data_IF_061935874531
#
_entry.id   IF_061935874531
#
_cell.length_a   1.000
_cell.length_b   1.000
_cell.length_c   1.000
_cell.angle_alpha   90.00
_cell.angle_beta   90.00
_cell.angle_gamma   90.00
#
_symmetry.space_group_name_H-M   'P 1'
#
loop_
_entity.id
_entity.type
_entity.pdbx_description
1 polymer ?
#
# COMPACT_ATOMS: atom_id res chain seq x y z
N UNK A 1 27.36 76.42 54.80
CA UNK A 1 27.85 77.18 54.83
C UNK A 1 29.21 76.70 53.76
N UNK A 2 30.11 77.08 53.44
CA UNK A 2 31.22 76.87 52.01
C UNK A 2 31.66 75.60 52.57
N UNK A 3 32.81 75.69 51.92
CA UNK A 3 33.36 75.92 50.33
C UNK A 3 34.73 74.85 50.10
N UNK A 4 34.48 74.37 48.75
CA UNK A 4 35.61 73.87 47.58
C UNK A 4 36.88 73.30 48.14
N UNK A 5 36.99 71.83 47.69
CA UNK A 5 38.06 71.93 46.64
C UNK A 5 39.56 71.76 46.72
N UNK A 6 40.40 71.25 45.77
CA UNK A 6 40.76 70.24 45.48
C UNK A 6 41.90 69.67 45.17
N UNK A 7 42.44 68.02 44.62
CA UNK A 7 43.54 67.89 44.26
C UNK A 7 43.55 66.00 43.47
N UNK A 8 44.13 66.69 42.17
CA UNK A 8 43.53 65.28 40.79
C UNK A 8 44.71 64.53 41.07
N UNK A 9 44.31 63.94 40.37
CA UNK A 9 44.39 61.97 39.75
C UNK A 9 45.39 61.21 39.24
N UNK A 10 45.18 59.98 39.61
CA UNK A 10 46.21 59.10 39.08
C UNK A 10 45.50 57.53 38.75
N UNK A 11 45.56 57.05 37.63
CA UNK A 11 44.81 55.95 36.66
C UNK A 11 44.11 54.88 37.47
N UNK A 12 44.10 54.08 36.96
CA UNK A 12 43.41 52.54 37.36
C UNK A 12 44.10 51.32 36.35
N UNK A 13 44.53 50.10 37.22
CA UNK A 13 44.50 48.91 36.58
C UNK A 13 43.59 47.47 37.67
N UNK A 14 42.78 47.07 36.70
CA UNK A 14 42.07 46.36 37.56
C UNK A 14 42.28 44.94 36.77
N UNK A 15 41.92 43.93 37.79
CA UNK A 15 42.08 41.81 36.99
C UNK A 15 43.47 41.34 37.26
N UNK A 16 43.35 40.00 38.34
CA UNK A 16 42.38 38.99 38.73
C UNK A 16 42.75 38.39 38.18
N UNK A 17 43.87 36.95 39.32
CA UNK A 17 43.53 35.77 39.83
C UNK A 17 43.11 35.13 38.50
N UNK A 18 43.92 34.26 37.44
CA UNK A 18 43.93 33.05 36.81
C UNK A 18 44.77 32.41 36.78
N UNK A 19 45.54 31.94 37.83
CA UNK A 19 46.55 30.89 38.04
C UNK A 19 46.32 29.63 38.83
N UNK A 20 44.95 29.27 38.96
CA UNK A 20 45.12 27.91 40.13
C UNK A 20 43.59 27.48 39.50
N UNK A 21 43.92 26.81 38.16
CA UNK A 21 43.05 25.52 37.86
C UNK A 21 43.51 24.95 36.26
N UNK A 22 44.94 24.42 36.48
CA UNK A 22 45.69 23.65 35.19
C UNK A 22 46.07 22.61 35.32
N UNK A 23 45.72 21.85 36.56
CA UNK A 23 46.37 21.08 37.18
C UNK A 23 45.41 19.63 37.65
N UNK A 24 44.32 19.32 36.93
CA UNK A 24 43.22 18.64 37.50
C UNK A 24 42.36 18.16 36.26
N UNK A 25 42.37 18.55 35.03
CA UNK A 25 41.85 18.21 33.88
C UNK A 25 42.68 17.36 32.15
N UNK A 26 43.20 16.59 32.89
CA UNK A 26 43.83 15.98 31.89
C UNK A 26 43.86 14.26 31.93
N UNK A 27 43.50 13.87 32.44
CA UNK A 27 43.26 12.24 32.38
C UNK A 27 41.48 12.22 32.34
N UNK A 28 40.52 12.24 31.97
CA UNK A 28 39.37 12.13 31.25
C UNK A 28 38.87 12.19 29.72
N UNK A 29 38.93 11.16 29.22
CA UNK A 29 38.65 10.11 27.93
C UNK A 29 38.65 10.79 26.88
N UNK A 30 40.14 10.23 25.82
CA UNK A 30 40.10 9.82 25.30
C UNK A 30 39.45 8.35 24.95
N UNK A 31 38.03 8.51 25.28
CA UNK A 31 37.52 7.02 24.38
C UNK A 31 37.65 7.11 22.99
N UNK A 32 38.56 7.10 22.14
CA UNK A 32 38.68 6.78 21.02
C UNK A 32 36.83 6.03 20.09
N UNK A 33 36.53 6.97 19.78
CA UNK A 33 35.18 6.51 19.21
C UNK A 33 35.46 5.28 18.19
N UNK A 34 34.77 4.02 18.02
CA UNK A 34 35.22 3.05 17.52
C UNK A 34 34.73 3.49 16.01
N UNK A 35 35.69 3.62 15.40
CA UNK A 35 35.44 3.70 13.63
C UNK A 35 35.59 2.34 12.90
N UNK A 36 35.49 1.27 13.70
CA UNK A 36 34.87 -0.26 12.78
C UNK A 36 34.13 -0.02 11.94
N UNK A 37 34.03 -0.62 10.63
CA UNK A 37 33.26 -0.36 9.94
C UNK A 37 31.63 -1.01 10.88
N UNK A 38 30.97 -0.14 10.48
CA UNK A 38 29.71 -0.70 10.69
C UNK A 38 29.66 -2.02 9.96
N UNK A 39 28.80 -3.74 10.64
CA UNK A 39 28.20 -4.55 10.06
C UNK A 39 27.44 -3.99 8.59
N UNK A 40 27.01 -2.96 9.03
CA UNK A 40 25.50 -2.46 8.20
C UNK A 40 26.00 -1.61 7.05
N UNK A 41 27.70 -0.94 7.06
CA UNK A 41 28.69 -0.58 5.85
C UNK A 41 28.39 -1.60 4.72
N UNK A 42 28.86 -2.91 5.28
CA UNK A 42 28.66 -4.06 4.39
C UNK A 42 27.01 -4.21 3.47
N UNK A 43 26.02 -3.68 3.90
CA UNK A 43 24.85 -3.54 3.34
C UNK A 43 24.62 -2.20 2.86
N UNK A 44 25.41 -1.52 2.96
CA UNK A 44 24.96 0.30 2.40
C UNK A 44 25.82 0.09 1.12
N UNK A 45 27.39 -1.03 0.76
CA UNK A 45 27.59 -1.04 -0.08
C UNK A 45 27.69 -1.95 -1.20
N UNK A 46 26.36 -2.70 -0.68
CA UNK A 46 25.63 -3.97 -1.48
C UNK A 46 25.45 -3.00 -3.15
N UNK A 47 25.85 -2.77 -4.04
CA UNK A 47 25.44 -2.61 -5.02
C UNK A 47 24.28 -3.14 -5.35
N UNK A 48 23.28 -2.61 -6.26
CA UNK A 48 22.29 -3.75 -6.12
C UNK A 48 22.18 -4.27 -7.44
N UNK A 49 22.49 -5.75 -7.45
CA UNK A 49 22.45 -6.83 -7.99
C UNK A 49 21.09 -6.88 -9.00
N UNK A 50 21.21 -6.00 -10.51
CA UNK A 50 20.61 -6.36 -10.99
C UNK A 50 19.91 -7.58 -11.57
N UNK A 51 19.24 -8.19 -11.18
CA UNK A 51 18.67 -9.73 -11.80
C UNK A 51 18.35 -9.25 -13.29
N UNK A 52 19.28 -10.19 -13.62
CA UNK A 52 18.61 -10.31 -15.34
C UNK A 52 17.82 -11.36 -15.58
N UNK A 53 16.61 -10.32 -16.27
CA UNK A 53 15.62 -11.29 -16.53
C UNK A 53 15.95 -12.41 -17.33
N UNK A 54 14.97 -13.75 -16.88
CA UNK A 54 15.07 -15.08 -17.37
C UNK A 54 15.05 -14.75 -19.04
N UNK A 55 15.88 -15.89 -19.85
CA UNK A 55 16.31 -15.78 -21.27
C UNK A 55 14.81 -16.56 -21.72
N UNK A 56 13.55 -16.71 -21.53
CA UNK A 56 12.67 -17.25 -21.59
C UNK A 56 11.69 -17.39 -20.80
N UNK A 57 9.92 -17.84 -20.74
CA UNK A 57 9.14 -18.04 -20.13
C UNK A 57 9.41 -19.11 -19.14
N UNK A 58 9.20 -18.52 -17.57
CA UNK A 58 9.51 -19.40 -16.36
C UNK A 58 8.46 -20.30 -16.29
N UNK A 59 8.27 -21.61 -15.64
CA UNK A 59 7.27 -22.16 -14.95
C UNK A 59 6.12 -21.50 -14.15
N UNK A 60 4.64 -21.24 -14.25
CA UNK A 60 4.15 -20.60 -13.26
C UNK A 60 3.92 -22.29 -12.19
N UNK A 61 3.38 -21.41 -10.87
CA UNK A 61 3.13 -22.22 -10.16
C UNK A 61 1.89 -23.23 -10.34
N UNK A 62 1.72 -24.39 -9.47
CA UNK A 62 0.36 -25.45 -9.92
C UNK A 62 -0.16 -25.27 -8.80
N UNK A 63 -0.02 -23.84 -8.22
CA UNK A 63 -1.44 -23.61 -6.88
C UNK A 63 -3.05 -22.92 -7.25
N UNK A 64 -3.73 -23.45 -7.00
CA UNK A 64 -4.98 -22.87 -7.48
C UNK A 64 -5.32 -21.80 -6.38
N UNK A 65 -5.52 -20.74 -6.99
CA UNK A 65 -5.93 -19.42 -5.85
C UNK A 65 -7.16 -19.40 -5.90
N UNK A 66 -8.19 -19.39 -6.43
CA UNK A 66 -9.69 -19.12 -6.40
C UNK A 66 -9.55 -20.38 -7.44
N UNK A 67 -10.91 -21.04 -7.23
CA UNK A 67 -11.90 -22.36 -7.61
C UNK A 67 -12.63 -21.49 -8.79
N UNK A 68 -13.16 -22.30 -9.88
CA UNK A 68 -13.73 -21.79 -10.89
C UNK A 68 -15.03 -21.02 -10.39
N UNK A 69 -15.67 -21.80 -9.83
CA UNK A 69 -16.87 -21.70 -9.02
C UNK A 69 -17.13 -20.78 -8.33
N UNK A 70 -15.81 -19.92 -7.45
CA UNK A 70 -16.24 -18.81 -6.77
C UNK A 70 -15.55 -17.53 -7.40
N UNK A 71 -15.67 -17.78 -8.85
CA UNK A 71 -14.90 -16.42 -9.79
C UNK A 71 -16.32 -16.22 -10.56
N UNK A 72 -16.80 -17.36 -11.27
CA UNK A 72 -18.08 -17.21 -11.65
C UNK A 72 -19.49 -17.03 -10.52
N UNK A 73 -20.57 -16.42 -10.69
CA UNK A 73 -21.82 -16.20 -10.05
C UNK A 73 -22.47 -17.80 -10.37
N UNK A 74 -22.42 -18.25 -9.34
CA UNK A 74 -22.86 -19.97 -9.13
C UNK A 74 -23.85 -20.46 -8.25
N UNK A 75 -24.33 -21.56 -8.06
CA UNK A 75 -24.57 -22.24 -6.76
C UNK A 75 -24.48 -22.04 -5.50
N UNK A 76 -22.80 -21.89 -6.00
CA UNK A 76 -21.48 -21.36 -4.49
C UNK A 76 -22.24 -20.30 -3.80
N UNK A 77 -23.39 -19.07 -3.96
CA UNK A 77 -23.79 -18.27 -3.80
C UNK A 77 -24.85 -18.35 -2.43
N UNK A 78 -25.27 -19.52 -2.58
CA UNK A 78 -26.50 -19.93 -1.92
C UNK A 78 -25.71 -20.11 -0.53
N UNK A 79 -26.28 -19.39 0.58
CA UNK A 79 -25.82 -18.91 1.98
C UNK A 79 -25.16 -17.90 1.88
N UNK A 80 -24.65 -17.26 0.96
CA UNK A 80 -23.71 -15.80 0.87
C UNK A 80 -25.11 -14.47 1.09
N UNK A 81 -24.82 -13.77 1.91
CA UNK A 81 -25.48 -12.53 1.83
C UNK A 81 -24.63 -11.46 1.67
N UNK A 82 -24.78 -10.43 0.45
CA UNK A 82 -23.79 -9.22 0.36
C UNK A 82 -24.38 -8.40 1.52
N UNK A 83 -25.49 -8.04 1.68
CA UNK A 83 -26.10 -7.00 2.82
C UNK A 83 -25.54 -7.61 3.98
N UNK A 84 -25.40 -8.81 4.64
CA UNK A 84 -25.09 -9.23 6.09
C UNK A 84 -23.59 -9.10 5.68
N UNK A 85 -22.86 -9.27 4.61
CA UNK A 85 -21.53 -9.32 4.98
C UNK A 85 -21.15 -7.88 5.12
N UNK A 86 -21.39 -6.75 4.36
CA UNK A 86 -21.25 -5.52 4.31
C UNK A 86 -21.60 -4.62 5.74
N UNK A 87 -22.96 -5.14 5.91
CA UNK A 87 -23.31 -4.76 7.60
C UNK A 87 -22.65 -5.18 8.79
N UNK A 88 -22.08 -6.13 8.65
CA UNK A 88 -21.43 -6.73 9.47
C UNK A 88 -19.53 -6.38 9.67
N UNK A 89 -18.98 -5.75 8.44
CA UNK A 89 -17.69 -5.46 8.56
C UNK A 89 -17.76 -3.76 8.61
N UNK A 90 -19.04 -3.28 9.00
CA UNK A 90 -19.20 -2.03 8.85
C UNK A 90 -17.96 -1.01 8.41
N UNK A 91 -17.37 -0.86 7.36
CA UNK A 91 -16.65 -0.54 6.30
C UNK A 91 -17.50 1.00 5.59
N UNK A 92 -16.87 1.14 4.65
CA UNK A 92 -16.78 2.90 4.08
C UNK A 92 -17.78 2.34 3.31
N UNK A 93 -17.74 0.95 2.23
CA UNK A 93 -18.80 0.34 1.37
C UNK A 93 -20.23 0.54 2.73
N UNK A 94 -19.88 0.49 3.50
CA UNK A 94 -21.64 0.41 3.93
C UNK A 94 -22.68 1.67 3.97
N UNK A 95 -21.71 3.26 3.91
CA UNK A 95 -22.65 3.98 4.14
C UNK A 95 -22.01 4.76 2.32
N UNK A 96 -21.76 3.79 1.42
CA UNK A 96 -21.51 4.42 0.05
C UNK A 96 -23.12 4.29 -0.56
N UNK A 97 -22.98 5.54 -1.30
CA UNK A 97 -23.85 5.73 -2.40
C UNK A 97 -23.47 6.57 -3.69
N UNK A 98 -23.79 5.84 -4.74
CA UNK A 98 -23.64 6.65 -6.34
C UNK A 98 -25.31 6.75 -6.84
N UNK A 99 -24.94 7.77 -7.70
CA UNK A 99 -26.11 8.03 -8.78
C UNK A 99 -25.84 7.64 -9.67
N UNK A 100 -26.82 6.45 -10.34
CA UNK A 100 -26.33 5.99 -11.80
C UNK A 100 -27.55 5.79 -12.33
N UNK A 101 -27.85 6.50 -13.39
CA UNK A 101 -29.26 7.25 -14.39
C UNK A 101 -30.24 7.75 -13.50
N UNK A 102 -29.76 8.60 -12.62
CA UNK A 102 -30.50 9.38 -12.25
C UNK A 102 -31.01 8.44 -10.62
N UNK A 103 -30.60 7.71 -10.10
CA UNK A 103 -31.43 6.39 -9.40
C UNK A 103 -30.14 6.32 -8.78
N UNK A 104 -30.42 6.78 -7.45
CA UNK A 104 -29.28 6.36 -6.14
C UNK A 104 -29.45 4.64 -6.11
N UNK A 105 -28.18 4.38 -5.75
CA UNK A 105 -27.81 3.09 -5.28
C UNK A 105 -26.86 2.77 -3.96
N UNK A 106 -26.92 2.01 -3.50
CA UNK A 106 -26.31 1.94 -2.51
C UNK A 106 -25.25 0.81 -2.48
N UNK A 107 -24.22 0.82 -1.83
CA UNK A 107 -22.71 0.16 -1.98
C UNK A 107 -23.01 -1.26 -2.72
N UNK A 108 -24.33 -1.55 -1.28
CA UNK A 108 -24.89 -2.94 -1.57
C UNK A 108 -25.39 -3.40 -2.60
N UNK A 109 -26.18 -2.46 -3.85
CA UNK A 109 -26.82 -2.86 -4.90
C UNK A 109 -25.94 -2.61 -5.47
N UNK A 110 -25.30 -1.82 -5.51
CA UNK A 110 -24.02 -1.64 -6.68
C UNK A 110 -23.47 -3.18 -7.24
N UNK A 111 -22.76 -3.14 -5.41
CA UNK A 111 -22.02 -5.12 -5.68
C UNK A 111 -23.14 -5.89 -6.26
N UNK A 112 -24.27 -6.36 -6.04
CA UNK A 112 -25.44 -7.08 -6.35
C UNK A 112 -25.89 -6.52 -8.18
N UNK A 113 -26.20 -5.48 -8.46
CA UNK A 113 -25.88 -4.99 -9.73
C UNK A 113 -25.05 -5.77 -10.60
N UNK A 114 -23.60 -5.20 -10.09
CA UNK A 114 -22.19 -5.90 -11.22
C UNK A 114 -22.44 -6.84 -10.72
N UNK A 115 -22.49 -8.00 -10.08
CA UNK A 115 -22.37 -9.30 -9.77
C UNK A 115 -23.34 -9.95 -10.86
N UNK A 116 -24.24 -9.54 -10.87
CA UNK A 116 -25.50 -10.07 -11.76
C UNK A 116 -24.98 -9.93 -12.77
N UNK A 117 -24.37 -8.57 -13.50
CA UNK A 117 -24.63 -8.39 -14.94
C UNK A 117 -23.11 -8.84 -15.54
N UNK A 118 -22.34 -8.54 -14.61
CA UNK A 118 -21.28 -9.48 -15.20
C UNK A 118 -20.98 -10.91 -15.08
N UNK A 119 -22.13 -11.71 -14.29
CA UNK A 119 -21.78 -12.94 -13.81
C UNK A 119 -20.75 -13.50 -13.07
N UNK A 120 -20.28 -12.84 -12.21
CA UNK A 120 -19.24 -12.44 -11.61
C UNK A 120 -19.50 -12.90 -9.93
N UNK A 121 -18.71 -14.04 -9.68
CA UNK A 121 -19.24 -14.31 -7.68
C UNK A 121 -19.24 -12.97 -6.80
N UNK A 122 -20.36 -12.06 -5.90
CA UNK A 122 -20.14 -10.79 -5.07
C UNK A 122 -18.77 -11.19 -4.22
N UNK A 123 -18.74 -12.08 -3.46
CA UNK A 123 -17.55 -12.32 -2.99
C UNK A 123 -16.17 -11.89 -3.57
N UNK A 124 -15.77 -12.23 -4.67
CA UNK A 124 -14.50 -12.14 -5.19
C UNK A 124 -14.85 -10.32 -5.40
N UNK A 125 -15.81 -10.05 -6.08
CA UNK A 125 -16.08 -8.42 -5.84
C UNK A 125 -15.36 -7.53 -4.30
N UNK A 126 -16.32 -7.78 -3.42
CA UNK A 126 -15.67 -7.48 -2.20
C UNK A 126 -14.04 -7.93 -1.83
N UNK A 127 -13.78 -9.04 -1.74
CA UNK A 127 -12.10 -9.06 -1.61
C UNK A 127 -10.99 -8.55 -2.14
N UNK A 128 -11.62 -7.79 -4.10
CA UNK A 128 -11.00 -7.07 -5.08
C UNK A 128 -11.28 -5.91 -3.64
N UNK A 129 -11.94 -5.41 -3.95
CA UNK A 129 -12.22 -3.89 -3.44
C UNK A 129 -11.58 -3.83 -1.56
N UNK A 130 -11.68 -4.78 -0.94
CA UNK A 130 -10.78 -4.88 -0.16
C UNK A 130 -9.58 -4.54 0.19
N UNK A 131 -8.91 -5.86 -0.98
CA UNK A 131 -7.56 -5.85 -1.38
C UNK A 131 -7.00 -4.76 -1.52
N UNK A 132 -7.58 -4.21 -2.60
CA UNK A 132 -7.05 -2.62 -3.53
C UNK A 132 -7.37 -1.59 -3.01
N UNK A 133 -8.54 -1.04 -1.60
CA UNK A 133 -9.06 -0.18 -1.46
C UNK A 133 -9.41 -0.05 0.33
N UNK A 134 -9.74 -1.48 0.80
CA UNK A 134 -10.08 -1.16 1.91
C UNK A 134 -11.54 -0.63 2.12
N UNK A 135 -12.62 -0.96 1.51
CA UNK A 135 -13.77 -0.32 1.37
C UNK A 135 -14.69 -1.20 2.11
N UNK A 136 -14.06 -2.61 2.61
CA UNK A 136 -15.09 -3.04 3.32
C UNK A 136 -15.21 -3.43 4.88
N UNK A 137 -13.83 -3.33 5.19
CA UNK A 137 -13.18 -3.39 6.86
C UNK A 137 -13.11 -1.80 6.90
N UNK A 138 -12.58 -1.24 6.37
CA UNK A 138 -12.25 -0.23 7.08
C UNK A 138 -13.44 1.29 6.66
N UNK A 139 -13.51 1.87 7.66
CA UNK A 139 -14.14 3.02 8.12
C UNK A 139 -13.66 4.64 8.27
N UNK A 140 -12.05 4.28 8.00
CA UNK A 140 -11.43 5.60 8.08
C UNK A 140 -11.10 6.08 6.66
N UNK A 141 -11.57 6.89 6.03
CA UNK A 141 -11.46 7.78 4.94
C UNK A 141 -10.21 7.90 4.54
N UNK A 142 -9.34 8.12 5.62
CA UNK A 142 -7.47 8.61 5.46
C UNK A 142 -6.90 7.54 5.05
N UNK A 143 -7.10 6.36 5.05
CA UNK A 143 -6.63 4.75 4.80
C UNK A 143 -7.41 4.17 3.77
N UNK A 144 -8.48 5.14 3.20
CA UNK A 144 -9.38 4.25 1.67
C UNK A 144 -8.48 4.76 0.74
N UNK A 145 -8.34 4.25 -0.34
CA UNK A 145 -8.45 4.45 -1.80
C UNK A 145 -9.34 4.83 -2.17
N UNK A 146 -9.87 5.76 -2.78
CA UNK A 146 -10.54 6.47 -3.36
C UNK A 146 -11.06 6.03 -4.99
N UNK A 147 -9.88 5.46 -5.40
CA UNK A 147 -10.30 4.87 -6.72
C UNK A 147 -9.31 3.75 -7.32
N UNK A 148 -9.45 2.68 -6.31
CA UNK A 148 -8.40 1.64 -6.05
C UNK A 148 -8.16 0.48 -7.59
N UNK A 149 -9.38 0.64 -8.24
CA UNK A 149 -9.33 -0.93 -9.39
C UNK A 149 -9.37 -0.16 -10.16
N UNK A 150 -9.55 0.69 -10.76
CA UNK A 150 -9.42 0.93 -12.28
C UNK A 150 -8.50 1.68 -12.88
N UNK A 151 -8.31 1.74 -14.46
CA UNK A 151 -6.56 1.61 -14.94
C UNK A 151 -6.61 2.92 -14.86
N UNK A 152 -7.06 4.19 -14.58
CA UNK A 152 -7.01 5.91 -14.41
C UNK A 152 -7.38 6.24 -13.12
N UNK A 153 -6.83 5.63 -12.31
CA UNK A 153 -6.33 6.59 -10.86
C UNK A 153 -7.02 8.23 -10.76
N UNK A 154 -6.39 8.52 -12.02
CA UNK A 154 -6.77 10.08 -12.11
C UNK A 154 -8.10 10.25 -12.25
N UNK A 155 -8.34 9.28 -13.27
CA UNK A 155 -10.12 9.68 -13.80
C UNK A 155 -11.44 9.69 -12.32
N UNK A 156 -11.20 9.44 -11.52
CA UNK A 156 -12.10 9.27 -10.24
C UNK A 156 -13.39 8.63 -10.81
N UNK A 157 -13.10 7.45 -11.11
CA UNK A 157 -14.33 6.75 -11.49
C UNK A 157 -14.86 6.23 -10.30
N UNK A 158 -16.47 6.66 -10.54
CA UNK A 158 -17.23 6.13 -9.42
C UNK A 158 -17.67 4.78 -8.82
N UNK A 159 -18.08 4.04 -8.46
CA UNK A 159 -17.72 2.59 -7.83
C UNK A 159 -18.71 1.45 -8.35
N UNK A 160 -19.17 2.07 -9.48
CA UNK A 160 -19.95 1.07 -10.60
C UNK A 160 -19.30 0.88 -11.62
N UNK A 161 -18.69 1.44 -11.91
CA UNK A 161 -17.15 1.78 -13.15
C UNK A 161 -16.11 1.41 -12.73
N UNK A 162 -15.99 1.53 -11.69
CA UNK A 162 -14.59 0.62 -10.99
C UNK A 162 -14.76 -1.27 -10.99
N UNK A 163 -16.01 -1.23 -10.05
CA UNK A 163 -16.68 -2.97 -10.12
C UNK A 163 -16.90 -3.57 -11.34
N UNK A 164 -17.27 -2.63 -12.52
CA UNK A 164 -17.56 -3.17 -13.55
C UNK A 164 -16.23 -3.41 -14.65
N UNK A 165 -15.49 -2.34 -14.26
CA UNK A 165 -14.02 -3.22 -14.81
C UNK A 165 -13.38 -3.94 -14.56
N UNK A 166 -13.35 -4.55 -12.91
CA UNK A 166 -12.74 -5.53 -12.26
C UNK A 166 -13.50 -6.82 -12.57
N UNK A 167 -14.48 -6.96 -12.58
CA UNK A 167 -15.86 -7.81 -13.58
C UNK A 167 -15.49 -8.28 -14.68
N UNK A 168 -15.41 -7.34 -15.53
CA UNK A 168 -14.85 -7.12 -16.77
C UNK A 168 -13.39 -8.08 -17.06
N UNK A 169 -12.59 -7.43 -16.49
CA UNK A 169 -11.24 -8.00 -16.19
C UNK A 169 -10.82 -9.35 -15.63
N UNK A 170 -11.72 -9.52 -14.87
CA UNK A 170 -11.60 -10.98 -14.14
C UNK A 170 -12.25 -12.38 -15.47
N UNK A 171 -13.43 -12.08 -15.95
CA UNK A 171 -14.17 -12.54 -17.09
C UNK A 171 -13.04 -12.75 -18.15
N UNK A 172 -12.28 -11.71 -18.44
CA UNK A 172 -11.61 -11.69 -19.49
C UNK A 172 -10.46 -12.93 -19.19
N UNK A 173 -9.81 -12.60 -18.70
CA UNK A 173 -8.66 -13.98 -17.60
C UNK A 173 -9.26 -15.03 -17.79
N UNK A 174 -10.20 -15.71 -16.93
CA UNK A 174 -11.25 -16.35 -16.70
C UNK A 174 -11.66 -17.00 -17.89
N UNK A 175 -12.24 -16.43 -18.96
CA UNK A 175 -13.04 -16.96 -20.04
C UNK A 175 -11.81 -17.09 -21.72
N UNK A 176 -10.31 -16.68 -21.11
CA UNK A 176 -9.25 -16.62 -21.85
C UNK A 176 -8.58 -17.61 -21.95
N UNK A 177 -8.32 -18.07 -20.25
CA UNK A 177 -7.82 -19.08 -20.17
C UNK A 177 -8.41 -20.42 -20.41
N UNK A 178 -9.82 -20.47 -20.30
CA UNK A 178 -10.54 -21.55 -20.80
C UNK A 178 -10.75 -22.22 -21.64
N UNK A 179 -10.43 -21.14 -22.88
CA UNK A 179 -10.51 -21.27 -24.19
C UNK A 179 -8.90 -21.70 -25.03
N UNK A 180 -7.74 -21.58 -23.71
CA UNK A 180 -6.51 -21.78 -24.06
C UNK A 180 -5.31 -20.69 -24.50
N UNK A 181 -6.52 -19.38 -24.79
CA UNK A 181 -5.97 -18.23 -25.30
C UNK A 181 -4.98 -17.52 -24.39
N UNK A 182 -4.86 -18.10 -23.19
CA UNK A 182 -3.88 -17.07 -22.01
C UNK A 182 -3.22 -18.65 -21.70
N UNK A 183 -1.93 -18.62 -22.03
CA UNK A 183 -0.89 -19.49 -21.60
C UNK A 183 0.43 -19.10 -21.38
N UNK A 184 0.64 -17.63 -21.07
CA UNK A 184 1.64 -16.69 -20.59
C UNK A 184 0.91 -15.61 -20.43
N UNK A 185 1.77 -15.16 -18.97
CA UNK A 185 1.20 -13.60 -18.03
C UNK A 185 2.40 -12.82 -18.12
N UNK A 186 2.57 -11.84 -17.94
CA UNK A 186 3.95 -10.41 -17.86
C UNK A 186 3.47 -10.07 -16.66
N UNK A 187 4.70 -10.64 -16.26
CA UNK A 187 4.24 -9.69 -14.80
C UNK A 187 4.88 -8.86 -14.56
N UNK A 188 4.62 -7.88 -13.68
CA UNK A 188 5.18 -5.99 -13.27
C UNK A 188 6.49 -5.73 -13.54
N UNK A 189 7.66 -6.87 -13.46
CA UNK A 189 8.90 -6.73 -13.50
C UNK A 189 9.84 -6.98 -14.32
N UNK A 190 8.75 -7.45 -15.66
CA UNK A 190 8.98 -8.12 -16.67
C UNK A 190 9.74 -9.55 -17.34
N UNK A 191 9.08 -10.23 -16.50
CA UNK A 191 9.21 -12.15 -16.44
C UNK A 191 7.69 -12.34 -17.34
N UNK A 192 8.18 -13.00 -18.00
CA UNK A 192 7.16 -13.70 -18.48
C UNK A 192 7.02 -15.57 -17.86
N UNK A 193 5.56 -15.57 -17.41
CA UNK A 193 5.45 -16.74 -16.62
C UNK A 193 4.34 -17.54 -17.64
N UNK A 194 4.67 -18.73 -17.79
CA UNK A 194 3.81 -19.74 -18.65
C UNK A 194 3.18 -20.54 -17.66
N UNK A 195 1.58 -20.06 -17.52
CA UNK A 195 0.71 -20.48 -16.69
C UNK A 195 0.55 -21.79 -16.61
N UNK A 196 0.52 -22.57 -15.67
CA UNK A 196 0.67 -24.35 -15.57
C UNK A 196 -0.85 -24.98 -15.80
N UNK A 197 -0.40 -25.81 -16.68
CA UNK A 197 -1.65 -26.92 -17.24
C UNK A 197 -2.79 -27.69 -16.24
N UNK A 198 -1.76 -27.31 -14.54
CA UNK A 198 -2.82 -28.45 -13.59
C UNK A 198 -3.27 -27.31 -12.68
N UNK A 199 -3.38 -25.82 -13.48
CA UNK A 199 -4.39 -25.33 -12.65
C UNK A 199 -5.45 -24.73 -13.33
N UNK A 200 -6.68 -24.02 -12.60
CA UNK A 200 -7.72 -24.07 -12.97
C UNK A 200 -8.12 -22.35 -13.97
N UNK A 201 -9.34 -22.25 -14.58
CA UNK A 201 -9.37 -21.15 -15.28
C UNK A 201 -9.33 -19.84 -14.48
N UNK A 202 -9.68 -19.67 -13.37
CA UNK A 202 -9.28 -18.96 -12.45
C UNK A 202 -8.29 -18.58 -11.46
N UNK A 203 -7.26 -18.73 -11.93
CA UNK A 203 -6.03 -18.75 -11.79
C UNK A 203 -5.20 -17.81 -12.71
#
# INVERSE_FOLDING_TARGET
MAERQPGMPQNPVRHSSRLILLCFLVLSACVRPDNSPSPFDALSTREPKVQALPDGPVDGPDFNIIPDSELVFSPTTIGFSIPDTISQQAGFLSNYEELIDGERFSGTHIVERVSREYSVHPRILLAVLELTGGWVRSADTDDILSYPIYQDATSQAPLFTQLSWAADSLNRGFYSRRVGGLSLIWTTDGVEVKVSDSVNDAT
#
